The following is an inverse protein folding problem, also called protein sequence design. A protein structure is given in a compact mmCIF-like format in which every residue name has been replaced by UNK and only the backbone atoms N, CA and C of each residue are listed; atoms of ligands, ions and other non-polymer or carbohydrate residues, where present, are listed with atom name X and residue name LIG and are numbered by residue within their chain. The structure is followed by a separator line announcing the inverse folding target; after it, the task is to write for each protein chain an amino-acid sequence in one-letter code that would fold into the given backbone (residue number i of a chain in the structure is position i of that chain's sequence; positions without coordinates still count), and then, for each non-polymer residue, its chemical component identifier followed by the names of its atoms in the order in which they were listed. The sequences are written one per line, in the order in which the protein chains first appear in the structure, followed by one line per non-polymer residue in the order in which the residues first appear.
data_IF_727395354035
#
_entry.id   IF_727395354035
#
_cell.length_a   1.000
_cell.length_b   1.000
_cell.length_c   1.000
_cell.angle_alpha   90.00
_cell.angle_beta   90.00
_cell.angle_gamma   90.00
#
_symmetry.space_group_name_H-M   'P 1'
#
loop_
_entity.id
_entity.type
_entity.pdbx_description
1 polymer ?
#
# COMPACT_ATOMS: atom_id res chain seq x y z
N UNK A 1 12.27 12.43 18.37
CA UNK A 1 10.75 12.61 17.81
C UNK A 1 10.14 11.88 17.38
N UNK A 2 9.00 11.27 17.68
CA UNK A 2 7.91 10.15 16.95
C UNK A 2 7.20 10.93 15.81
N UNK A 3 8.29 10.02 14.35
CA UNK A 3 8.02 10.03 13.25
C UNK A 3 6.49 9.46 12.98
N UNK A 4 5.61 8.07 13.58
CA UNK A 4 5.15 7.69 13.28
C UNK A 4 3.23 8.63 12.36
N UNK A 5 3.45 9.81 13.25
CA UNK A 5 2.48 10.39 12.71
C UNK A 5 2.33 11.61 11.66
N UNK A 6 3.51 11.20 10.72
CA UNK A 6 2.99 11.63 9.27
C UNK A 6 2.90 10.96 8.52
N UNK A 7 2.77 9.80 8.54
CA UNK A 7 1.95 8.34 8.05
C UNK A 7 0.74 8.52 8.14
N UNK A 8 -0.03 8.37 9.04
CA UNK A 8 -1.24 8.20 9.25
C UNK A 8 -1.98 9.84 8.91
N UNK A 9 -3.04 9.57 7.90
CA UNK A 9 -3.67 10.88 7.55
C UNK A 9 -5.51 10.47 8.41
N UNK A 10 -5.44 9.27 8.95
CA UNK A 10 -7.31 9.53 9.41
C UNK A 10 -7.89 9.38 8.17
N UNK A 11 -9.14 9.94 8.06
CA UNK A 11 -10.16 9.57 7.19
C UNK A 11 -10.13 10.31 6.51
N UNK A 12 -9.80 9.93 4.98
CA UNK A 12 -9.81 10.73 3.29
C UNK A 12 -10.29 10.29 1.91
N UNK A 13 -10.30 10.85 1.50
CA UNK A 13 -10.51 10.45 -0.15
C UNK A 13 -9.85 10.46 -0.78
N UNK A 14 -9.78 9.14 -1.86
CA UNK A 14 -8.88 9.01 -2.86
C UNK A 14 -7.97 9.94 -3.59
N UNK A 15 -8.58 11.27 -4.66
CA UNK A 15 -8.28 12.40 -4.59
C UNK A 15 -7.40 13.41 -3.23
N UNK A 16 -7.63 13.36 -1.91
CA UNK A 16 -7.35 14.32 -1.13
C UNK A 16 -5.63 13.02 -0.71
N UNK A 17 -5.87 11.92 -0.74
CA UNK A 17 -4.58 10.96 -0.46
C UNK A 17 -3.56 11.68 -1.87
N UNK A 18 -3.78 11.44 -3.03
CA UNK A 18 -2.99 11.60 -4.13
C UNK A 18 -2.71 12.75 -4.23
N UNK A 19 -3.50 13.79 -3.72
CA UNK A 19 -2.95 15.66 -3.31
C UNK A 19 -1.77 15.44 -2.23
N UNK A 20 -1.76 14.41 -1.84
CA UNK A 20 -0.79 14.92 -0.30
C UNK A 20 0.14 14.30 -0.48
N UNK A 21 0.42 13.47 -0.92
CA UNK A 21 1.50 12.22 -1.39
C UNK A 21 2.92 13.11 -2.52
N UNK A 22 3.87 12.65 -2.31
CA UNK A 22 5.07 12.89 -3.02
C UNK A 22 5.27 11.70 -3.90
N UNK A 23 5.89 11.82 -5.20
CA UNK A 23 6.12 10.37 -5.89
C UNK A 23 7.22 9.34 -4.98
N UNK A 24 7.13 8.60 -5.27
CA UNK A 24 7.91 6.94 -4.46
C UNK A 24 7.71 7.65 -2.38
N UNK A 25 6.02 7.94 -2.57
CA UNK A 25 5.55 8.27 -0.77
C UNK A 25 4.61 7.34 -0.85
N UNK A 26 4.19 6.88 0.45
CA UNK A 26 2.71 6.52 0.96
C UNK A 26 2.28 6.65 2.65
N UNK A 27 1.23 6.31 2.57
CA UNK A 27 0.65 6.74 3.44
C UNK A 27 -0.34 5.61 4.50
N UNK A 28 -0.81 5.81 5.40
CA UNK A 28 -2.40 5.10 5.97
C UNK A 28 -3.59 5.54 5.97
N UNK A 29 -4.63 5.39 5.86
CA UNK A 29 -5.78 6.43 5.70
C UNK A 29 -6.86 5.29 5.68
N UNK A 30 -7.98 5.87 6.24
CA UNK A 30 -9.57 5.38 5.91
C UNK A 30 -9.72 6.03 5.16
N UNK A 31 -10.38 4.83 3.70
CA UNK A 31 -10.74 5.91 2.76
C UNK A 31 -12.44 5.80 2.67
N UNK A 32 -12.66 7.30 2.69
CA UNK A 32 -14.23 7.60 2.71
C UNK A 32 -14.54 7.54 1.33
N UNK A 33 -15.77 7.46 0.98
CA UNK A 33 -16.77 7.91 -0.29
C UNK A 33 -16.95 9.10 -0.17
N UNK A 34 -17.14 9.83 -1.44
CA UNK A 34 -17.55 11.01 -1.40
C UNK A 34 -19.55 10.61 -1.31
N UNK A 35 -20.22 9.91 -1.85
CA UNK A 35 -21.14 9.95 -1.84
C UNK A 35 -22.04 9.20 -1.15
N UNK A 36 -23.38 10.72 -0.63
CA UNK A 36 -24.14 11.03 0.86
C UNK A 36 -24.98 9.44 0.57
N UNK A 37 -25.51 9.13 -0.51
CA UNK A 37 -26.00 7.85 -0.37
C UNK A 37 -25.63 6.59 -0.19
N UNK A 38 -24.10 6.10 -0.10
CA UNK A 38 -23.69 5.11 0.17
C UNK A 38 -23.90 4.58 1.02
N UNK A 39 -24.35 3.24 1.29
CA UNK A 39 -24.50 2.23 2.58
C UNK A 39 -23.02 2.10 2.55
N UNK A 40 -22.53 2.61 4.08
CA UNK A 40 -21.72 2.68 4.67
C UNK A 40 -21.16 1.11 5.31
N UNK A 41 -20.15 0.58 4.71
CA UNK A 41 -19.72 -0.40 5.58
C UNK A 41 -19.85 -0.75 6.67
N UNK A 42 -20.27 -2.12 7.54
CA UNK A 42 -19.74 -2.11 8.62
C UNK A 42 -18.20 -1.83 9.15
N UNK A 43 -17.77 -2.39 8.34
CA UNK A 43 -16.14 -1.88 8.62
C UNK A 43 -15.67 -1.11 7.18
N UNK A 44 -14.77 -0.09 7.69
CA UNK A 44 -13.88 0.45 6.55
C UNK A 44 -12.49 -0.01 7.11
N UNK A 45 -11.88 -0.77 5.78
CA UNK A 45 -10.70 -1.10 6.13
C UNK A 45 -9.67 -0.27 6.23
N UNK A 46 -8.46 -0.45 7.00
CA UNK A 46 -7.63 0.67 6.95
C UNK A 46 -6.53 0.45 5.68
N UNK A 47 -6.22 1.37 5.07
CA UNK A 47 -5.33 1.34 3.55
C UNK A 47 -4.46 1.89 3.67
N UNK A 48 -3.24 1.71 2.94
CA UNK A 48 -1.79 2.43 2.21
C UNK A 48 -1.93 2.62 1.04
N UNK A 49 -2.15 3.89 1.10
CA UNK A 49 -1.95 4.66 -0.79
C UNK A 49 -0.08 5.18 -0.62
N UNK A 50 0.00 4.32 -1.62
CA UNK A 50 1.03 4.74 -2.43
C UNK A 50 1.23 5.10 -3.57
N UNK A 51 2.37 6.19 -3.84
CA UNK A 51 2.00 7.19 -5.38
C UNK A 51 3.18 6.46 -5.52
N UNK A 52 3.51 5.92 -6.62
CA UNK A 52 4.65 5.49 -7.52
C UNK A 52 5.40 6.56 -7.94
N UNK A 53 6.80 5.92 -8.37
CA UNK A 53 7.68 7.41 -9.14
C UNK A 53 7.07 7.65 -9.95
N UNK A 54 6.15 7.47 -10.91
CA UNK A 54 5.37 7.69 -12.53
C UNK A 54 4.44 8.37 -11.75
N UNK A 55 4.14 8.58 -10.23
CA UNK A 55 2.69 9.48 -9.69
C UNK A 55 1.46 8.97 -9.54
N UNK A 56 1.69 7.83 -9.68
CA UNK A 56 0.25 7.13 -9.91
C UNK A 56 -0.08 6.63 -7.95
N UNK A 57 -1.45 6.56 -7.88
CA UNK A 57 -1.55 6.19 -6.74
C UNK A 57 -1.89 4.98 -7.07
N UNK A 58 -1.66 3.88 -6.02
CA UNK A 58 -2.36 2.90 -5.97
C UNK A 58 -2.67 2.37 -4.46
N UNK A 59 -3.27 1.57 -4.05
CA UNK A 59 -4.43 1.63 -3.06
C UNK A 59 -3.72 0.00 -2.55
N UNK A 60 -3.68 -0.10 -1.23
CA UNK A 60 -3.96 -1.47 -0.37
C UNK A 60 -3.77 -1.56 0.90
N UNK A 61 -5.12 -2.24 0.91
CA UNK A 61 -5.64 -2.59 2.00
C UNK A 61 -4.70 -3.30 3.16
N UNK A 62 -4.64 -2.53 4.82
CA UNK A 62 -4.33 -3.66 5.48
C UNK A 62 -5.45 -4.51 6.38
N UNK A 63 -4.96 -5.43 6.67
CA UNK A 63 -5.53 -6.81 7.45
C UNK A 63 -4.49 -6.88 8.80
N UNK A 64 -5.68 -6.90 9.57
CA UNK A 64 -5.24 -7.97 11.09
C UNK A 64 -6.04 -8.72 11.57
N UNK A 65 -4.43 -9.91 11.47
CA UNK A 65 -5.01 -11.37 11.62
C UNK A 65 -4.30 -11.72 12.30
N UNK A 66 -4.71 -12.66 13.19
CA UNK A 66 -3.94 -13.34 14.50
C UNK A 66 -2.56 -12.47 15.32
N UNK A 67 -3.74 -11.01 15.72
CA UNK A 67 -3.15 -10.33 16.58
C UNK A 67 -1.48 -9.24 15.72
N UNK A 68 -1.49 -10.07 14.31
CA UNK A 68 -0.48 -8.79 13.72
C UNK A 68 -1.45 -7.95 12.13
N UNK A 69 -0.60 -6.85 12.08
CA UNK A 69 -0.73 -6.55 11.00
C UNK A 69 -0.11 -6.79 9.81
N UNK A 70 -1.05 -6.70 8.50
CA UNK A 70 0.34 -6.85 7.13
C UNK A 70 -0.04 -5.90 6.18
N UNK A 71 0.40 -5.66 5.19
CA UNK A 71 -0.82 -5.58 3.82
C UNK A 71 -0.81 -6.44 2.69
N UNK A 72 -1.98 -6.30 2.41
CA UNK A 72 -2.48 -7.40 1.12
C UNK A 72 -1.87 -6.91 -0.27
N UNK A 73 -1.25 -7.51 -0.54
CA UNK A 73 -0.36 -7.69 -2.13
C UNK A 73 -0.78 -8.94 -2.88
N UNK A 74 -1.87 -9.09 -3.17
CA UNK A 74 -2.48 -10.54 -3.97
C UNK A 74 -2.64 -11.36 -3.36
N UNK A 75 -1.84 -12.74 -3.81
CA UNK A 75 -2.25 -13.95 -3.59
C UNK A 75 -0.01 -13.95 -2.83
N UNK A 76 0.81 -12.98 -2.54
CA UNK A 76 1.79 -13.21 -1.95
C UNK A 76 1.85 -13.09 -0.33
N UNK A 77 3.07 -13.95 0.07
CA UNK A 77 2.72 -13.59 1.46
C UNK A 77 3.65 -12.58 2.23
N UNK A 78 2.81 -11.66 3.11
CA UNK A 78 3.76 -10.35 3.26
C UNK A 78 4.36 -10.37 4.41
N UNK A 79 5.37 -9.50 4.99
CA UNK A 79 5.91 -9.52 6.25
C UNK A 79 4.35 -9.01 7.20
N UNK A 80 4.35 -9.78 7.92
CA UNK A 80 3.43 -9.06 9.51
C UNK A 80 4.03 -8.88 10.30
N UNK A 81 3.44 -7.86 11.15
CA UNK A 81 3.88 -6.74 12.20
C UNK A 81 3.21 -6.70 13.31
N UNK A 82 3.90 -6.77 14.71
CA UNK A 82 3.00 -6.83 15.84
C UNK A 82 1.81 -5.59 16.31
N UNK A 83 3.11 -4.10 15.30
CA UNK A 83 2.69 -2.97 15.66
C UNK A 83 1.93 -2.27 13.82
N UNK A 84 1.45 -1.17 13.51
CA UNK A 84 1.42 -0.54 12.68
C UNK A 84 2.82 0.29 12.50
N UNK A 85 3.12 0.87 13.47
CA UNK A 85 4.31 1.85 13.29
C UNK A 85 5.44 0.99 13.34
N UNK A 86 5.90 -0.54 13.43
CA UNK A 86 6.42 -1.53 12.90
C UNK A 86 6.51 -1.66 11.43
N UNK A 87 5.33 -2.05 10.95
CA UNK A 87 4.88 -1.76 9.57
C UNK A 87 5.30 -0.74 9.35
N UNK A 88 4.56 0.56 9.25
CA UNK A 88 5.81 2.01 8.95
C UNK A 88 7.05 2.14 8.94
N UNK A 89 7.72 1.79 10.20
CA UNK A 89 8.83 1.86 9.91
C UNK A 89 9.76 0.65 8.87
N UNK A 90 9.20 -0.23 8.60
CA UNK A 90 9.48 -1.69 7.64
C UNK A 90 9.42 -0.81 6.02
N UNK A 91 8.39 -0.07 5.66
CA UNK A 91 8.08 0.05 4.41
C UNK A 91 8.86 1.61 3.90
N UNK A 92 9.39 2.23 5.38
CA UNK A 92 10.23 3.61 4.88
C UNK A 92 11.45 3.29 4.46
N UNK A 93 11.97 2.30 4.74
CA UNK A 93 13.24 1.79 5.12
C UNK A 93 13.49 0.76 3.34
N UNK A 94 12.23 -0.03 3.10
CA UNK A 94 12.66 -0.77 2.20
C UNK A 94 11.72 -0.42 1.02
N UNK A 95 13.05 -0.47 -0.04
CA UNK A 95 13.46 -0.02 -1.42
C UNK A 95 13.87 -0.89 -2.16
N UNK A 96 13.20 -0.94 -3.68
CA UNK A 96 13.80 -1.97 -4.92
C UNK A 96 13.95 -1.54 -5.94
N UNK A 97 14.36 -1.73 -7.14
CA UNK A 97 14.79 -0.84 -8.35
C UNK A 97 13.59 -2.20 -9.18
N UNK A 98 12.67 -1.20 -9.40
CA UNK A 98 12.01 -1.48 -10.67
C UNK A 98 12.70 -2.22 -12.30
N UNK A 99 12.38 -3.45 -11.99
CA UNK A 99 13.55 -4.15 -13.43
C UNK A 99 12.86 -3.28 -14.86
N UNK A 100 11.31 -3.08 -14.56
CA UNK A 100 10.64 -2.69 -16.10
C UNK A 100 11.24 -0.97 -16.13
N UNK A 101 11.20 -0.19 -14.96
CA UNK A 101 11.26 1.18 -15.32
C UNK A 101 12.94 1.60 -14.62
N UNK A 102 13.22 1.07 -13.98
CA UNK A 102 14.39 1.37 -13.83
C UNK A 102 14.74 2.33 -12.47
N UNK A 103 13.59 2.74 -11.73
CA UNK A 103 12.81 3.41 -10.37
C UNK A 103 13.25 2.95 -9.65
N UNK A 104 13.41 3.59 -8.45
CA UNK A 104 13.57 3.09 -7.09
C UNK A 104 12.24 3.13 -6.59
N UNK A 105 11.36 2.06 -6.09
CA UNK A 105 10.07 1.95 -5.37
C UNK A 105 10.31 1.02 -4.35
N UNK A 106 9.20 1.72 -3.42
CA UNK A 106 8.42 1.02 -2.19
C UNK A 106 7.97 -0.49 -1.77
N UNK A 107 6.75 -0.08 -2.90
CA UNK A 107 6.11 -1.21 -3.24
C UNK A 107 5.92 -2.04 -4.45
N UNK A 108 5.79 -3.13 -4.52
CA UNK A 108 5.23 -3.90 -5.90
C UNK A 108 4.51 -3.72 -6.48
N UNK A 109 4.45 -2.48 -6.97
CA UNK A 109 3.14 -2.05 -8.58
C UNK A 109 3.36 -3.15 -9.45
N UNK A 110 3.06 -4.22 -9.36
CA UNK A 110 3.03 -5.13 -10.83
C UNK A 110 1.89 -4.69 -11.82
N UNK A 111 2.60 -3.97 -12.80
CA UNK A 111 1.76 -3.57 -13.73
C UNK A 111 0.94 -4.58 -14.06
N UNK A 112 -0.47 -4.70 -14.24
CA UNK A 112 -1.51 -5.29 -14.36
C UNK A 112 -2.16 -5.30 -16.04
N UNK A 113 -0.65 -5.20 -17.18
CA UNK A 113 -1.21 -5.07 -18.19
C UNK A 113 0.42 -6.01 -18.87
N UNK A 114 0.82 -7.05 -18.00
CA UNK A 114 1.01 -8.21 -18.72
C UNK A 114 -0.31 -9.33 -18.37
N UNK A 115 -0.51 -9.72 -19.24
CA UNK A 115 -2.12 -10.70 -19.47
C UNK A 115 -2.10 -11.71 -18.44
N UNK A 116 -3.20 -12.30 -18.07
CA UNK A 116 -3.31 -13.68 -17.34
C UNK A 116 -2.71 -14.53 -18.47
N UNK A 117 -1.45 -15.19 -17.95
CA UNK A 117 -0.52 -16.08 -18.33
C UNK A 117 0.30 -16.93 -17.56
N UNK A 118 -0.55 -17.87 -16.71
CA UNK A 118 -0.28 -18.71 -16.02
C UNK A 118 1.20 -19.23 -16.12
N UNK A 119 2.59 -19.13 -16.31
CA UNK A 119 3.72 -19.55 -16.20
C UNK A 119 4.48 -19.79 -15.26
N UNK A 120 4.04 -21.38 -14.08
CA UNK A 120 4.84 -21.54 -12.89
C UNK A 120 6.24 -21.84 -13.69
N UNK A 121 7.44 -21.40 -13.26
CA UNK A 121 8.92 -21.39 -13.14
C UNK A 121 9.93 -20.73 -12.98
N UNK A 122 10.53 -20.79 -11.64
CA UNK A 122 11.33 -20.26 -10.71
C UNK A 122 12.14 -21.08 -9.74
N UNK A 123 12.88 -22.03 -10.22
CA UNK A 123 14.35 -21.75 -10.42
C UNK A 123 15.43 -21.53 -9.21
N UNK A 124 15.52 -22.61 -8.33
CA UNK A 124 16.47 -22.78 -7.14
C UNK A 124 17.41 -22.16 -7.83
N UNK A 125 18.49 -21.48 -6.72
CA UNK A 125 19.93 -21.30 -6.66
C UNK A 125 19.60 -21.16 -5.51
#
# INVERSE_FOLDING_TARGET
RTYHRTHFLGPKTRSAVATKLRANDFAIFYPIESDPNLEIPLEIPLTMGYRSSEGILHEFPLRFEFGRWSVVFGNKQMPEFQTIASLIDYYRTYSYINAQTGEVEILPVWNTNAGDSSDDSFGSF
#
